data_IF_230363675053
#
_entry.id   IF_230363675053
#
_cell.length_a   1.000
_cell.length_b   1.000
_cell.length_c   1.000
_cell.angle_alpha   90.00
_cell.angle_beta   90.00
_cell.angle_gamma   90.00
#
_symmetry.space_group_name_H-M   'P 1'
#
loop_
_entity.id
_entity.type
_entity.pdbx_description
1 polymer ?
#
# COMPACT_ATOMS: atom_id res chain seq x y z
N UNK A 1 21.97 -4.71 6.10
CA UNK A 1 20.92 -3.90 5.39
C UNK A 1 19.49 -3.88 6.60
N UNK A 2 18.97 -2.90 6.56
CA UNK A 2 17.74 -2.80 7.54
C UNK A 2 16.61 -2.00 6.82
N UNK A 3 15.46 -2.00 7.26
CA UNK A 3 14.14 -1.00 6.60
C UNK A 3 13.29 -1.38 7.75
N UNK A 4 12.35 -0.21 7.54
CA UNK A 4 10.88 -0.56 9.02
C UNK A 4 9.74 -0.84 7.68
N UNK A 5 8.82 -0.99 8.54
CA UNK A 5 7.23 -0.82 7.84
C UNK A 5 6.68 -0.01 8.78
N UNK A 6 5.53 1.12 7.41
CA UNK A 6 5.53 2.54 6.97
C UNK A 6 5.41 3.38 8.28
N UNK A 7 4.27 2.84 9.27
CA UNK A 7 3.56 3.34 9.93
C UNK A 7 4.86 3.89 11.51
N UNK A 8 4.91 5.36 12.03
CA UNK A 8 5.32 4.84 13.14
C UNK A 8 4.28 6.14 13.90
N UNK A 9 4.40 6.31 15.01
CA UNK A 9 3.75 6.84 16.52
C UNK A 9 3.75 8.22 16.40
N UNK A 10 4.62 9.14 15.85
CA UNK A 10 4.62 10.08 15.76
C UNK A 10 4.02 11.11 14.65
N UNK A 11 3.37 12.57 15.49
CA UNK A 11 3.06 14.03 14.76
C UNK A 11 3.77 14.34 13.88
N UNK A 12 5.03 14.59 14.33
CA UNK A 12 5.68 15.61 13.54
C UNK A 12 6.48 14.42 12.23
N UNK A 13 6.14 15.53 11.28
CA UNK A 13 6.35 14.58 9.97
C UNK A 13 8.08 14.95 9.96
N UNK A 14 8.78 15.89 10.20
CA UNK A 14 10.32 16.35 10.51
C UNK A 14 10.98 15.20 11.05
N UNK A 15 10.34 15.09 12.66
CA UNK A 15 10.90 14.69 13.49
C UNK A 15 10.96 12.78 13.08
N UNK A 16 9.94 12.45 12.33
CA UNK A 16 9.57 11.24 11.66
C UNK A 16 10.76 10.79 10.75
N UNK A 17 10.86 11.71 9.94
CA UNK A 17 11.61 11.81 8.80
C UNK A 17 13.20 11.54 9.00
N UNK A 18 13.18 12.41 10.02
CA UNK A 18 15.03 12.19 10.39
C UNK A 18 15.21 11.38 11.00
N UNK A 19 14.17 10.90 12.23
CA UNK A 19 14.43 9.34 12.92
C UNK A 19 14.71 8.74 11.99
N UNK A 20 14.17 7.92 10.83
CA UNK A 20 14.34 7.05 9.85
C UNK A 20 15.34 7.44 8.97
N UNK A 21 15.88 8.20 8.44
CA UNK A 21 17.09 8.84 7.70
C UNK A 21 18.43 8.83 8.30
N UNK A 22 18.12 9.06 9.56
CA UNK A 22 19.23 8.99 10.37
C UNK A 22 19.61 7.41 10.72
N UNK A 23 18.82 6.39 11.05
CA UNK A 23 18.72 4.80 11.16
C UNK A 23 18.93 3.82 10.21
N UNK A 24 18.00 4.52 9.37
CA UNK A 24 17.36 3.38 8.23
C UNK A 24 18.58 4.10 7.00
N UNK A 25 20.07 3.79 7.10
CA UNK A 25 21.15 4.48 5.99
C UNK A 25 21.07 3.69 4.72
N UNK A 26 20.57 2.42 4.40
CA UNK A 26 21.04 1.87 3.03
C UNK A 26 19.33 1.62 2.63
N UNK A 27 18.06 1.62 2.76
CA UNK A 27 16.59 1.57 2.75
C UNK A 27 16.23 2.28 3.58
N UNK A 28 16.19 3.59 3.41
CA UNK A 28 14.75 4.47 4.07
C UNK A 28 13.79 4.28 3.54
N UNK A 29 12.35 4.29 3.99
CA UNK A 29 11.16 4.47 4.25
C UNK A 29 10.60 5.88 4.24
N UNK A 30 9.44 6.59 3.64
CA UNK A 30 8.70 7.97 4.29
C UNK A 30 8.17 7.46 5.55
N UNK A 31 7.55 7.76 6.11
CA UNK A 31 7.62 7.83 7.65
C UNK A 31 5.59 7.71 7.69
N UNK A 32 4.66 6.91 7.55
CA UNK A 32 2.97 7.18 7.72
C UNK A 32 3.14 7.87 9.06
N UNK A 33 2.12 8.88 8.94
CA UNK A 33 1.74 9.17 10.18
C UNK A 33 0.48 9.20 10.58
N UNK A 34 -0.31 7.93 10.87
CA UNK A 34 -1.75 7.90 11.02
C UNK A 34 -2.56 8.11 12.61
N UNK A 35 -1.23 8.64 13.59
CA UNK A 35 -1.58 9.55 14.76
C UNK A 35 -1.61 11.54 14.69
N UNK A 36 -1.16 12.02 13.46
CA UNK A 36 -1.09 13.13 13.03
C UNK A 36 -2.86 13.44 12.59
N UNK A 37 -3.19 12.96 11.54
CA UNK A 37 -4.57 12.59 10.93
C UNK A 37 -5.33 11.73 10.64
N UNK A 38 -6.39 11.37 10.64
CA UNK A 38 -7.26 10.15 9.72
C UNK A 38 -7.05 10.32 8.72
N UNK A 39 -6.69 11.22 7.76
CA UNK A 39 -6.17 10.97 6.55
C UNK A 39 -5.00 10.09 6.52
N UNK A 40 -4.31 10.48 7.28
CA UNK A 40 -2.64 9.45 7.22
C UNK A 40 -3.21 7.80 7.55
N UNK A 41 -4.47 7.32 8.14
CA UNK A 41 -4.85 6.32 8.18
C UNK A 41 -4.80 5.32 6.78
N UNK A 42 -4.19 4.00 6.84
CA UNK A 42 -3.82 3.60 5.69
C UNK A 42 -4.96 3.48 4.52
N UNK A 43 -6.32 3.38 5.12
CA UNK A 43 -7.28 3.10 4.15
C UNK A 43 -7.54 4.74 3.77
N UNK A 44 -7.98 6.32 4.63
CA UNK A 44 -8.01 6.91 3.86
C UNK A 44 -6.98 7.56 2.20
N UNK A 45 -5.49 7.32 3.55
CA UNK A 45 -4.48 7.56 2.93
C UNK A 45 -4.19 6.90 1.01
N UNK A 46 -4.39 5.54 0.99
CA UNK A 46 -4.58 5.01 -0.10
C UNK A 46 -5.85 4.91 -0.85
N UNK A 47 -7.13 5.23 -0.32
CA UNK A 47 -8.13 5.42 -0.61
C UNK A 47 -8.82 6.82 -1.39
N UNK A 48 -7.75 7.91 -1.18
CA UNK A 48 -7.95 9.23 -1.87
C UNK A 48 -8.02 9.53 -3.43
N UNK A 49 -9.36 9.79 -3.67
CA UNK A 49 -9.26 9.70 -5.25
C UNK A 49 -10.25 8.31 -5.90
N UNK A 50 -10.06 7.57 -4.70
CA UNK A 50 -10.86 6.35 -5.05
C UNK A 50 -12.02 6.36 -5.81
N UNK A 51 -12.74 6.02 -7.14
CA UNK A 51 -14.02 5.52 -7.55
C UNK A 51 -14.67 5.32 -6.00
N UNK A 52 -15.91 5.64 -6.29
CA UNK A 52 -17.04 5.33 -4.90
C UNK A 52 -16.96 5.62 -3.51
N UNK A 53 -15.38 5.45 -2.74
CA UNK A 53 -14.86 5.96 -1.50
C UNK A 53 -14.92 7.48 -0.98
N UNK A 54 -15.78 7.24 -0.17
CA UNK A 54 -15.84 8.42 0.95
C UNK A 54 -15.57 8.51 2.01
N UNK A 55 -14.62 9.53 2.18
CA UNK A 55 -13.76 9.91 3.73
C UNK A 55 -14.12 10.80 4.12
N UNK A 56 -14.99 10.09 5.66
CA UNK A 56 -15.75 10.86 6.32
C UNK A 56 -14.52 11.42 7.95
N UNK A 57 -14.55 11.74 7.47
CA UNK A 57 -13.27 12.71 8.49
C UNK A 57 -13.69 12.77 10.04
N UNK A 58 -15.01 13.67 10.21
CA UNK A 58 -15.79 13.86 11.57
C UNK A 58 -15.86 12.60 12.10
N UNK A 59 -16.56 11.60 11.51
CA UNK A 59 -16.62 10.25 12.33
C UNK A 59 -15.75 9.35 12.18
N UNK A 60 -14.73 9.40 11.36
CA UNK A 60 -13.04 8.94 11.20
C UNK A 60 -13.35 7.57 10.67
N UNK A 61 -14.11 7.39 9.41
CA UNK A 61 -14.40 6.16 8.81
C UNK A 61 -14.17 6.70 6.95
N UNK A 62 -14.35 5.64 6.26
CA UNK A 62 -13.89 5.06 5.34
C UNK A 62 -15.28 4.16 4.93
N UNK A 63 -16.05 4.43 3.63
CA UNK A 63 -16.98 3.51 3.00
C UNK A 63 -17.50 3.98 1.43
N UNK A 64 -18.10 2.80 0.81
CA UNK A 64 -18.51 3.20 -0.31
C UNK A 64 -19.47 3.67 -0.46
N UNK A 65 -19.95 4.84 -1.50
CA UNK A 65 -21.11 5.11 -1.28
C UNK A 65 -21.66 4.64 -3.06
N UNK A 66 -23.05 3.87 -2.66
CA UNK A 66 -23.36 3.19 -3.90
C UNK A 66 -24.54 4.25 -4.79
N UNK A 67 -24.71 5.39 -3.88
CA UNK A 67 -25.72 6.43 -4.44
C UNK A 67 -24.74 7.07 -5.79
N UNK A 68 -23.34 7.25 -5.70
CA UNK A 68 -22.72 7.72 -6.37
C UNK A 68 -22.47 7.04 -7.86
N UNK A 69 -22.26 7.54 -8.92
CA UNK A 69 -21.96 7.29 -10.72
C UNK A 69 -21.05 6.38 -10.24
N UNK A 70 -20.51 5.16 -9.70
CA UNK A 70 -19.19 4.59 -9.51
C UNK A 70 -19.01 3.55 -10.78
N UNK A 71 -19.85 3.59 -11.99
CA UNK A 71 -19.36 3.07 -12.96
C UNK A 71 -18.61 4.18 -13.87
N UNK A 72 -19.11 4.87 -13.67
CA UNK A 72 -18.85 6.38 -14.94
C UNK A 72 -16.87 7.18 -13.69
N UNK A 73 -17.54 6.86 -12.54
CA UNK A 73 -16.01 7.19 -12.29
C UNK A 73 -14.53 6.05 -12.08
N UNK A 74 -14.98 4.84 -12.43
CA UNK A 74 -13.94 3.45 -12.69
C UNK A 74 -13.55 3.44 -13.92
N UNK A 75 -14.85 4.08 -15.33
CA UNK A 75 -14.14 4.78 -16.53
C UNK A 75 -13.39 5.70 -16.14
N UNK A 76 -13.18 6.76 -15.41
CA UNK A 76 -12.09 7.17 -15.11
C UNK A 76 -10.77 7.06 -14.94
N UNK A 77 -10.92 5.97 -13.76
CA UNK A 77 -9.82 5.30 -13.25
C UNK A 77 -9.15 4.77 -14.20
N UNK A 78 -10.54 3.81 -14.98
CA UNK A 78 -9.58 3.11 -16.29
C UNK A 78 -8.87 3.65 -17.19
N UNK A 79 -9.24 4.79 -17.80
CA UNK A 79 -8.89 5.51 -18.30
C UNK A 79 -7.49 6.31 -17.83
N UNK A 80 -7.25 6.65 -16.69
CA UNK A 80 -5.85 7.23 -16.17
C UNK A 80 -5.18 5.47 -16.33
N UNK A 81 -5.44 4.78 -15.72
CA UNK A 81 -4.77 3.44 -15.77
C UNK A 81 -4.41 2.79 -16.99
N UNK A 82 -5.09 2.89 -18.14
CA UNK A 82 -4.23 2.92 -19.73
C UNK A 82 -3.55 3.33 -19.97
N UNK A 83 -3.64 4.79 -19.72
CA UNK A 83 -2.63 6.09 -20.20
C UNK A 83 -1.69 6.15 -19.02
N UNK A 84 -1.29 5.44 -18.47
CA UNK A 84 -0.28 5.96 -17.09
C UNK A 84 -0.18 7.15 -17.06
N UNK A 85 -1.52 7.13 -16.63
CA UNK A 85 -1.37 8.75 -15.68
C UNK A 85 -1.37 8.42 -14.16
N UNK A 86 -0.45 8.47 -13.99
CA UNK A 86 0.18 8.60 -12.43
C UNK A 86 -1.08 9.48 -11.27
N UNK A 87 -0.60 11.02 -12.25
CA UNK A 87 -0.77 11.71 -11.50
C UNK A 87 -2.87 11.96 -10.99
N UNK A 88 -3.28 11.51 -11.87
CA UNK A 88 -4.91 11.10 -11.22
C UNK A 88 -5.10 10.43 -10.18
N UNK A 89 -4.55 9.74 -9.89
CA UNK A 89 -4.48 8.84 -8.30
C UNK A 89 -3.52 9.31 -7.20
N UNK A 90 -2.80 10.36 -7.41
CA UNK A 90 -1.61 11.28 -6.41
C UNK A 90 -1.83 11.39 -5.33
N UNK A 91 -1.63 10.88 -4.13
CA UNK A 91 -1.12 10.93 -3.04
C UNK A 91 -1.18 12.14 -2.32
N UNK A 92 -2.12 13.03 -2.05
CA UNK A 92 -1.64 14.73 -1.59
C UNK A 92 -0.95 14.80 -0.27
N UNK A 93 -0.32 16.10 -0.33
CA UNK A 93 0.25 16.54 1.23
C UNK A 93 -0.77 16.17 2.28
N UNK A 94 -1.51 16.41 2.26
CA UNK A 94 -2.84 16.21 3.13
C UNK A 94 -3.14 14.81 3.61
N UNK A 95 -2.62 13.95 2.62
CA UNK A 95 -2.63 12.40 3.26
C UNK A 95 -1.83 11.76 3.46
N UNK A 96 -0.56 12.46 3.06
CA UNK A 96 0.55 11.89 3.09
C UNK A 96 2.19 12.58 3.31
N UNK A 97 2.08 13.51 4.79
CA UNK A 97 2.94 14.55 5.05
C UNK A 97 4.26 14.16 5.52
N UNK A 98 4.22 12.66 5.91
CA UNK A 98 5.49 12.36 6.10
C UNK A 98 6.28 11.76 4.39
N UNK A 99 5.52 11.48 3.56
CA UNK A 99 5.73 11.42 2.42
C UNK A 99 6.75 12.59 1.43
N UNK A 100 5.51 13.99 1.66
CA UNK A 100 6.27 14.92 1.41
C UNK A 100 7.46 15.59 2.17
N UNK A 101 7.45 15.59 2.72
CA UNK A 101 8.68 15.95 4.21
C UNK A 101 10.37 15.17 3.69
N UNK A 102 10.10 13.52 3.62
CA UNK A 102 10.84 12.79 3.12
C UNK A 102 11.71 13.19 1.86
N UNK A 103 10.92 13.84 0.66
CA UNK A 103 10.93 13.61 -0.36
C UNK A 103 11.86 15.01 -0.36
N UNK A 104 11.22 16.16 0.24
CA UNK A 104 12.07 17.37 0.57
C UNK A 104 13.34 17.31 1.42
N UNK A 105 13.54 16.59 2.40
CA UNK A 105 15.02 16.54 2.90
C UNK A 105 15.71 15.88 1.83
N UNK A 106 15.14 14.86 0.89
CA UNK A 106 16.36 14.03 0.38
C UNK A 106 16.39 15.11 -0.79
N UNK A 107 15.64 16.25 -1.15
CA UNK A 107 15.88 16.86 -2.86
C UNK A 107 17.44 18.08 -1.57
N UNK A 108 17.42 18.54 -0.76
CA UNK A 108 17.97 19.24 0.06
C UNK A 108 19.20 18.92 0.67
N UNK A 109 19.16 17.68 0.88
CA UNK A 109 20.58 17.07 1.81
C UNK A 109 20.81 15.30 0.87
N UNK A 110 22.46 15.38 0.97
CA UNK A 110 22.73 14.16 0.63
C UNK A 110 23.03 13.32 1.01
N UNK A 111 22.66 11.66 1.33
CA UNK A 111 22.49 10.63 1.72
C UNK A 111 23.22 9.56 1.20
N UNK A 112 24.54 9.68 1.17
CA UNK A 112 25.76 8.46 0.02
C UNK A 112 25.74 7.46 0.80
N UNK A 113 24.89 6.75 1.50
CA UNK A 113 24.67 5.52 2.11
C UNK A 113 23.68 4.64 1.54
N UNK A 114 22.37 5.59 0.97
CA UNK A 114 21.10 4.84 0.40
C UNK A 114 21.28 4.20 -0.60
N UNK A 115 20.76 3.08 -0.56
CA UNK A 115 20.57 2.71 -1.79
C UNK A 115 19.59 1.89 -2.81
N UNK A 116 18.24 2.56 -2.29
CA UNK A 116 17.46 2.13 -2.57
C UNK A 116 15.58 2.99 -1.90
N UNK A 117 15.06 3.31 -1.97
CA UNK A 117 14.19 4.36 -1.35
C UNK A 117 12.73 3.60 -1.05
N UNK A 118 12.03 3.41 0.09
CA UNK A 118 11.16 2.78 0.14
C UNK A 118 9.62 3.06 0.75
N UNK A 119 8.74 2.86 -0.31
CA UNK A 119 7.74 3.12 -0.13
C UNK A 119 6.59 2.03 0.06
N UNK A 120 5.23 2.28 0.24
CA UNK A 120 4.26 1.41 1.19
C UNK A 120 2.61 1.71 0.48
N UNK A 121 2.09 1.11 0.32
CA UNK A 121 0.75 0.79 0.10
C UNK A 121 -0.18 -0.32 0.87
N UNK A 122 -1.15 -0.13 0.97
CA UNK A 122 -2.34 -1.13 2.02
C UNK A 122 -2.60 -2.22 0.79
N UNK A 123 -2.79 -3.30 1.14
CA UNK A 123 -3.09 -4.40 0.34
C UNK A 123 -4.39 -4.18 0.32
N UNK A 124 -4.58 -5.01 -1.07
CA UNK A 124 -6.20 -4.90 -1.75
C UNK A 124 -7.24 -5.59 -0.65
N UNK A 125 -6.78 -6.74 0.21
CA UNK A 125 -7.59 -7.45 1.13
C UNK A 125 -8.15 -6.23 1.98
N UNK A 126 -7.11 -5.76 2.64
CA UNK A 126 -7.47 -5.03 3.66
C UNK A 126 -8.30 -4.07 3.74
N UNK A 127 -8.01 -3.01 2.63
CA UNK A 127 -8.91 -2.09 2.07
C UNK A 127 -10.52 -2.87 1.98
N UNK A 128 -10.51 -3.62 0.88
CA UNK A 128 -11.88 -4.45 0.35
C UNK A 128 -12.62 -4.81 1.42
N UNK A 129 -11.90 -5.68 2.19
CA UNK A 129 -12.67 -6.05 3.59
C UNK A 129 -13.14 -5.39 4.96
N UNK A 130 -12.12 -4.21 5.02
CA UNK A 130 -12.26 -3.41 6.14
C UNK A 130 -13.39 -1.98 5.50
N UNK A 131 -13.30 -1.73 4.43
CA UNK A 131 -14.22 -0.98 3.85
C UNK A 131 -15.36 -1.49 3.45
N UNK A 132 -16.56 -1.27 4.26
CA UNK A 132 -17.94 -1.22 3.74
C UNK A 132 -19.04 -0.85 2.76
N UNK A 133 -19.92 -0.77 2.19
CA UNK A 133 -20.68 0.20 1.94
C UNK A 133 -21.73 0.60 2.85
N UNK A 134 -22.95 1.43 2.57
CA UNK A 134 -23.68 1.89 3.62
C UNK A 134 -24.54 0.52 3.86
N UNK A 135 -24.69 -0.74 3.76
CA UNK A 135 -25.60 -1.88 3.85
C UNK A 135 -24.55 -2.67 4.92
N UNK A 136 -23.20 -2.49 5.09
CA UNK A 136 -21.83 -2.83 5.67
C UNK A 136 -21.68 -4.39 5.04
N UNK A 137 -21.90 -4.28 3.61
CA UNK A 137 -21.31 -5.60 3.02
C UNK A 137 -19.54 -4.73 2.25
N UNK A 138 -18.67 -5.55 2.51
CA UNK A 138 -17.27 -5.71 2.12
C UNK A 138 -16.99 -5.06 0.75
N UNK A 139 -16.43 -4.23 0.58
CA UNK A 139 -16.08 -3.94 -1.10
C UNK A 139 -15.62 -4.80 -2.18
N UNK A 140 -15.24 -5.66 -1.39
CA UNK A 140 -14.40 -6.48 -2.00
C UNK A 140 -15.58 -7.58 -2.49
N UNK A 141 -16.49 -8.00 -2.14
CA UNK A 141 -17.99 -8.93 -2.43
C UNK A 141 -18.44 -7.84 -4.02
N UNK A 142 -17.76 -7.29 -3.52
CA UNK A 142 -18.74 -6.27 -5.19
C UNK A 142 -17.17 -6.34 -6.47
N UNK A 143 -18.00 -6.75 -7.49
CA UNK A 143 -16.80 -6.86 -8.52
C UNK A 143 -16.45 -5.59 -9.54
N UNK A 144 -17.22 -4.68 -9.58
CA UNK A 144 -16.96 -3.06 -9.81
C UNK A 144 -15.68 -2.69 -8.47
N UNK A 145 -16.36 -2.41 -7.49
CA UNK A 145 -15.33 -1.90 -6.68
C UNK A 145 -14.30 -2.60 -6.12
N UNK A 146 -14.07 -4.08 -6.60
CA UNK A 146 -12.99 -4.56 -6.65
C UNK A 146 -11.85 -4.35 -7.31
N UNK A 147 -12.10 -4.15 -8.79
CA UNK A 147 -11.49 -3.20 -9.74
C UNK A 147 -11.25 -2.22 -8.81
N UNK A 148 -12.04 -0.99 -9.23
CA UNK A 148 -11.43 0.19 -8.30
C UNK A 148 -10.53 0.07 -7.12
N UNK A 149 -10.82 -1.11 -6.25
CA UNK A 149 -9.27 -0.53 -5.28
C UNK A 149 -7.76 -1.38 -6.53
N UNK A 150 -8.09 -2.44 -7.12
CA UNK A 150 -6.81 -3.07 -7.47
C UNK A 150 -6.00 -2.20 -8.37
N UNK A 151 -7.00 -1.31 -8.69
CA UNK A 151 -6.43 -0.27 -9.72
C UNK A 151 -5.96 1.08 -9.32
N UNK A 152 -6.45 1.64 -8.02
CA UNK A 152 -6.41 2.60 -7.31
C UNK A 152 -5.04 2.44 -6.59
N UNK A 153 -5.08 1.19 -6.35
CA UNK A 153 -3.34 0.67 -5.55
C UNK A 153 -2.21 0.47 -6.19
N UNK A 154 -2.63 0.06 -7.48
CA UNK A 154 -1.56 -0.11 -8.69
C UNK A 154 -0.93 1.26 -8.36
N UNK A 155 -2.11 2.19 -9.45
CA UNK A 155 -1.78 3.54 -9.48
C UNK A 155 -1.19 4.95 -8.23
N UNK A 156 -1.50 4.26 -6.92
CA UNK A 156 -0.73 4.61 -5.95
C UNK A 156 0.63 4.46 -5.80
N UNK A 157 0.96 2.92 -6.21
CA UNK A 157 2.00 2.53 -5.74
C UNK A 157 3.44 2.93 -7.69
N UNK A 158 2.77 3.33 -8.52
CA UNK A 158 3.57 3.80 -9.25
C UNK A 158 3.78 5.40 -8.87
N UNK A 159 2.85 5.98 -8.35
CA UNK A 159 2.78 7.21 -7.60
C UNK A 159 3.44 7.76 -6.72
N UNK A 160 4.27 6.89 -5.82
CA UNK A 160 5.46 6.76 -5.16
C UNK A 160 6.50 6.70 -5.94
N UNK A 161 6.59 5.86 -6.71
CA UNK A 161 7.90 5.26 -7.53
C UNK A 161 8.28 6.85 -8.39
N UNK A 162 7.11 7.44 -9.08
CA UNK A 162 7.41 8.41 -9.97
C UNK A 162 8.36 9.82 -9.15
N UNK A 163 7.56 9.98 -7.56
CA UNK A 163 7.75 11.04 -6.53
C UNK A 163 9.62 10.43 -6.12
N UNK A 164 10.14 9.46 -6.16
CA UNK A 164 10.92 8.86 -5.78
C UNK A 164 12.09 9.57 -6.74
N UNK A 165 11.98 8.96 -8.25
CA UNK A 165 12.84 9.18 -9.73
C UNK A 165 13.06 10.83 -9.51
N UNK A 166 11.97 12.05 -9.49
CA UNK A 166 11.81 13.04 -9.47
C UNK A 166 13.17 13.77 -8.37
N UNK A 167 13.44 12.85 -7.42
CA UNK A 167 14.25 13.69 -6.14
C UNK A 167 15.66 12.81 -6.17
N UNK A 168 15.43 11.43 -6.48
CA UNK A 168 16.60 10.46 -6.60
C UNK A 168 16.70 9.52 -8.14
N UNK A 169 16.53 9.76 -8.81
CA UNK A 169 16.40 9.29 -10.21
C UNK A 169 17.48 8.15 -10.72
N UNK A 170 18.56 8.11 -9.56
CA UNK A 170 19.53 7.19 -9.65
C UNK A 170 19.35 6.00 -8.82
N UNK A 171 18.32 5.90 -8.17
CA UNK A 171 18.01 5.24 -6.60
C UNK A 171 16.69 4.35 -7.02
N UNK A 172 16.79 3.11 -7.21
CA UNK A 172 15.89 2.16 -7.12
C UNK A 172 14.71 2.41 -6.06
N UNK A 173 13.45 2.00 -6.44
CA UNK A 173 12.48 2.22 -5.67
C UNK A 173 12.03 0.57 -5.30
N UNK A 174 11.55 0.77 -4.02
CA UNK A 174 10.58 -0.46 -3.59
C UNK A 174 9.35 -0.10 -2.66
N UNK A 175 8.48 -1.07 -3.20
CA UNK A 175 7.07 -0.56 -2.74
C UNK A 175 6.46 -1.87 -2.18
N UNK A 176 5.88 -1.43 -0.87
CA UNK A 176 5.55 -2.82 -0.31
C UNK A 176 4.01 -2.77 0.01
N UNK A 177 3.48 -3.98 -0.74
CA UNK A 177 1.99 -3.87 -0.28
C UNK A 177 1.74 -4.71 1.21
N UNK A 178 1.43 -3.46 2.38
CA UNK A 178 0.98 -4.12 3.33
C UNK A 178 -0.27 -4.98 3.49
N UNK A 179 -0.38 -5.67 3.77
CA UNK A 179 -1.98 -6.54 3.42
C UNK A 179 -2.73 -7.38 4.72
N UNK A 180 -2.41 -7.17 6.09
CA UNK A 180 -2.75 -7.86 7.32
C UNK A 180 -4.08 -8.93 6.87
N UNK A 181 -4.73 -8.66 5.90
CA UNK A 181 -6.31 -9.45 6.07
C UNK A 181 -5.68 -10.58 5.35
N UNK A 182 -4.65 -10.55 4.95
CA UNK A 182 -4.19 -11.89 4.15
C UNK A 182 -3.86 -13.14 5.45
N UNK A 183 -4.05 -13.34 6.29
CA UNK A 183 -3.96 -14.01 7.62
C UNK A 183 -5.68 -14.53 7.74
N UNK A 184 -6.82 -13.77 7.15
CA UNK A 184 -7.68 -14.67 7.20
C UNK A 184 -7.86 -15.27 6.22
N UNK A 185 -7.36 -15.54 5.04
CA UNK A 185 -7.35 -16.24 3.43
C UNK A 185 -7.26 -17.86 4.37
N UNK A 186 -8.64 -18.42 3.61
CA UNK A 186 -8.41 -20.24 4.14
C UNK A 186 -9.19 -20.13 5.77
N UNK A 187 -9.83 -19.32 6.09
CA UNK A 187 -10.78 -19.05 6.94
C UNK A 187 -11.84 -18.86 6.60
N UNK A 188 -13.20 -19.76 7.64
CA UNK A 188 -14.46 -19.71 7.59
C UNK A 188 -15.01 -18.12 7.45
N UNK A 189 -14.69 -17.22 7.28
CA UNK A 189 -15.22 -15.91 7.34
C UNK A 189 -14.89 -14.95 5.80
N UNK A 190 -13.81 -15.53 4.92
CA UNK A 190 -13.22 -15.54 3.61
C UNK A 190 -13.94 -16.28 2.23
N UNK A 191 -14.17 -16.25 1.72
CA UNK A 191 -14.97 -16.69 0.39
C UNK A 191 -13.99 -16.58 -0.54
N UNK A 192 -12.64 -16.19 -0.73
CA UNK A 192 -11.87 -16.21 -1.99
C UNK A 192 -10.97 -17.31 -2.01
N UNK A 193 -10.83 -17.62 -2.83
CA UNK A 193 -9.92 -19.05 -3.46
C UNK A 193 -8.16 -18.21 -3.48
N UNK A 194 -7.56 -19.32 -3.88
CA UNK A 194 -5.85 -18.89 -3.90
C UNK A 194 -5.70 -18.08 -4.69
N UNK A 195 -6.06 -18.84 -6.27
CA UNK A 195 -5.87 -18.19 -7.57
C UNK A 195 -6.03 -16.76 -7.65
N UNK A 196 -7.68 -16.32 -7.23
CA UNK A 196 -7.79 -15.01 -7.03
C UNK A 196 -6.98 -13.70 -6.08
N UNK A 197 -6.41 -14.28 -5.36
CA UNK A 197 -5.78 -13.63 -4.47
C UNK A 197 -4.56 -13.42 -5.03
N UNK A 198 -4.03 -14.33 -5.48
CA UNK A 198 -2.77 -13.93 -6.34
C UNK A 198 -2.40 -13.01 -7.75
N UNK A 199 -3.88 -13.55 -8.36
CA UNK A 199 -4.21 -12.55 -9.61
C UNK A 199 -4.12 -10.81 -9.36
N UNK A 200 -5.00 -10.95 -8.11
CA UNK A 200 -5.32 -9.88 -7.29
C UNK A 200 -3.88 -8.79 -7.28
N UNK A 201 -3.11 -9.21 -6.37
CA UNK A 201 -2.09 -8.93 -5.94
C UNK A 201 -0.66 -8.66 -7.57
N UNK A 202 -0.85 -9.75 -8.42
CA UNK A 202 0.37 -9.56 -9.17
C UNK A 202 -0.22 -8.72 -10.30
N UNK A 203 -1.73 -8.19 -10.55
CA UNK A 203 -1.96 -7.18 -10.85
C UNK A 203 -1.58 -5.91 -10.72
N UNK A 204 -1.34 -5.84 -9.53
CA UNK A 204 -1.08 -4.47 -8.80
C UNK A 204 0.64 -4.37 -8.71
N UNK A 205 1.30 -5.77 -8.45
CA UNK A 205 3.13 -6.01 -8.74
C UNK A 205 3.57 -5.52 -9.87
N UNK A 206 2.60 -6.29 -10.98
CA UNK A 206 3.23 -5.98 -12.53
C UNK A 206 3.26 -4.93 -12.90
N UNK A 207 2.08 -3.63 -12.44
CA UNK A 207 1.95 -2.62 -12.77
C UNK A 207 3.09 -1.28 -12.30
N UNK A 208 3.72 -2.02 -10.84
CA UNK A 208 4.76 -0.86 -10.34
C UNK A 208 5.88 -1.12 -11.13
N UNK A 209 6.22 -0.18 -11.61
CA UNK A 209 7.94 -0.47 -12.28
C UNK A 209 9.10 -0.09 -10.83
N UNK A 210 8.71 -0.84 -10.13
CA UNK A 210 9.80 -1.07 -8.96
C UNK A 210 9.79 -2.42 -8.23
N UNK A 211 11.00 -2.60 -7.64
CA UNK A 211 11.04 -3.42 -6.63
C UNK A 211 9.54 -3.65 -5.75
N UNK A 212 9.16 -4.79 -6.06
CA UNK A 212 7.64 -4.96 -5.18
C UNK A 212 8.19 -5.61 -3.83
N UNK A 213 7.50 -5.56 -2.43
CA UNK A 213 7.46 -6.43 -1.28
C UNK A 213 5.80 -6.36 -1.12
N UNK A 214 5.56 -8.20 -0.43
CA UNK A 214 4.48 -8.14 0.42
C UNK A 214 4.85 -8.26 1.82
N UNK A 215 3.74 -7.77 2.84
CA UNK A 215 4.16 -7.66 3.65
C UNK A 215 2.56 -8.12 4.52
N UNK A 216 2.90 -9.31 5.43
CA UNK A 216 1.39 -9.69 6.92
C UNK A 216 2.10 -9.44 7.82
N UNK A 217 1.90 -9.20 9.00
CA UNK A 217 1.86 -9.15 10.55
C UNK A 217 1.65 -10.25 10.99
N UNK A 218 1.14 -11.17 10.61
CA UNK A 218 0.50 -12.67 11.24
C UNK A 218 0.65 -14.24 9.99
N UNK A 219 0.39 -15.08 11.18
CA UNK A 219 0.98 -16.36 9.97
C UNK A 219 -0.52 -16.35 8.78
N UNK A 220 0.18 -16.19 7.38
CA UNK A 220 -0.21 -16.50 6.76
C UNK A 220 -0.27 -17.72 5.99
N UNK A 221 -0.45 -18.18 4.68
CA UNK A 221 0.03 -19.51 3.97
C UNK A 221 0.85 -18.54 3.14
N UNK A 222 1.83 -18.33 3.58
CA UNK A 222 3.28 -18.24 2.86
C UNK A 222 3.60 -19.04 1.37
N UNK A 223 3.42 -20.04 1.41
CA UNK A 223 3.31 -20.70 -0.30
C UNK A 223 2.72 -19.85 -0.92
N UNK A 224 1.54 -19.59 -0.52
CA UNK A 224 -0.04 -18.59 -1.48
C UNK A 224 1.34 -17.55 -1.94
N UNK A 225 2.22 -16.80 -1.08
CA UNK A 225 3.09 -15.33 -1.25
C UNK A 225 4.50 -15.63 -2.36
N UNK A 226 4.61 -17.24 -2.22
CA UNK A 226 5.75 -17.66 -2.89
C UNK A 226 5.51 -17.61 -4.61
N UNK A 227 4.05 -18.08 -4.60
CA UNK A 227 3.43 -18.25 -6.27
C UNK A 227 3.04 -16.84 -7.14
N UNK A 228 3.18 -15.50 -6.00
CA UNK A 228 2.55 -14.08 -6.47
C UNK A 228 4.26 -13.75 -7.46
N UNK A 229 4.18 -12.73 -7.92
CA UNK A 229 5.17 -11.63 -8.50
C UNK A 229 6.42 -10.93 -8.01
N UNK A 230 6.08 -11.02 -6.91
CA UNK A 230 6.47 -10.71 -5.69
C UNK A 230 8.13 -10.65 -5.56
N UNK A 231 9.07 -9.22 -5.12
CA UNK A 231 10.40 -10.12 -5.42
C UNK A 231 11.06 -9.76 -3.69
N UNK A 232 9.52 -9.69 -2.97
CA UNK A 232 10.12 -9.56 -1.60
C UNK A 232 9.04 -10.01 -0.74
N UNK A 233 9.35 -11.17 0.01
CA UNK A 233 7.83 -11.31 1.64
C UNK A 233 8.35 -11.23 2.61
N UNK A 234 8.06 -10.38 3.05
CA UNK A 234 8.31 -9.91 4.43
C UNK A 234 7.59 -10.27 5.36
N UNK A 235 7.93 -10.89 6.47
CA UNK A 235 7.67 -12.02 7.36
C UNK A 235 7.52 -11.72 8.86
N UNK A 236 6.82 -12.39 9.88
CA UNK A 236 7.40 -12.15 11.01
C UNK A 236 8.32 -13.63 11.51
N UNK A 237 9.64 -12.77 11.77
CA UNK A 237 10.22 -14.07 12.14
C UNK A 237 10.14 -14.81 13.66
N UNK A 238 9.68 -13.42 14.39
CA UNK A 238 9.97 -13.83 15.88
C UNK A 238 8.61 -14.80 16.38
N UNK A 239 7.35 -14.75 16.05
CA UNK A 239 6.31 -15.37 16.13
C UNK A 239 6.18 -16.59 15.49
N UNK A 240 6.06 -16.47 13.92
CA UNK A 240 6.26 -17.36 12.96
C UNK A 240 7.01 -17.70 11.91
N UNK A 241 8.49 -17.92 12.54
CA UNK A 241 10.02 -18.63 12.00
C UNK A 241 9.33 -20.08 11.76
N UNK A 242 8.88 -21.13 12.31
CA UNK A 242 8.24 -22.16 12.47
C UNK A 242 7.31 -22.58 11.14
N UNK A 243 6.79 -21.53 10.66
CA UNK A 243 5.87 -21.97 9.63
C UNK A 243 6.04 -21.67 8.13
N UNK A 244 7.18 -21.03 7.94
CA UNK A 244 7.94 -20.31 7.08
C UNK A 244 8.94 -21.44 6.48
N UNK A 245 9.26 -22.35 7.88
CA UNK A 245 10.10 -23.71 7.70
C UNK A 245 9.27 -24.83 7.01
N UNK A 246 7.97 -25.11 7.07
CA UNK A 246 7.51 -25.62 6.68
C UNK A 246 7.13 -25.96 4.93
N UNK A 247 7.80 -25.18 4.49
CA UNK A 247 7.81 -25.15 2.48
C UNK A 247 9.30 -25.35 2.62
N UNK A 248 10.07 -26.12 2.94
CA UNK A 248 11.68 -26.10 2.38
C UNK A 248 11.89 -26.37 1.19
N UNK A 249 10.68 -27.33 0.11
CA UNK A 249 11.04 -27.81 -0.83
C UNK A 249 10.78 -27.20 -2.21
N UNK A 250 10.31 -25.80 -1.64
CA UNK A 250 10.04 -24.38 -3.12
C UNK A 250 11.11 -23.51 -3.21
#
# INVERSE_FOLDING_TARGET
MATAIGSVPHTDPDAACRLVLDNLREIPMWPQLPNLSYRESIYAQYGEGMPGLVIDEAERRCYFDQTRNIAGELETLYESYLEDDVDALAISGEYARGLYRFLDILKDEEHPGIKMLKGHIVGPLTLGFTVADLDRKPGFYDDILREGIIKTLALKGKYQVKKFREVRPELPALIFIDDPYLMQIGSAYVSLNRDDVIRYFDEIINTIDAFTGIHCCSNTDWGLLTETAVDVISFDAYDYSETVALYPAE
#
